data_IF_963128106176
#
_entry.id   IF_963128106176
#
_cell.length_a   1.000
_cell.length_b   1.000
_cell.length_c   1.000
_cell.angle_alpha   90.00
_cell.angle_beta   90.00
_cell.angle_gamma   90.00
#
_symmetry.space_group_name_H-M   'P 1'
#
loop_
_entity.id
_entity.type
_entity.pdbx_description
1 polymer ?
#
# COMPACT_ATOMS: atom_id res chain seq x y z
N UNK A 1 11.01 -35.66 14.08
CA UNK A 1 11.93 -34.27 14.11
C UNK A 1 11.46 -33.38 15.08
N UNK A 2 12.06 -32.35 15.45
CA UNK A 2 11.56 -31.41 16.49
C UNK A 2 10.59 -30.46 15.44
N UNK A 3 9.67 -29.93 15.69
CA UNK A 3 8.99 -28.59 15.25
C UNK A 3 10.00 -26.98 15.38
N UNK A 4 10.22 -26.98 13.67
CA UNK A 4 10.46 -25.34 13.71
C UNK A 4 10.28 -24.14 14.65
N UNK A 5 10.57 -23.40 14.96
CA UNK A 5 9.79 -22.34 15.87
C UNK A 5 9.29 -21.11 14.55
N UNK A 6 8.56 -20.04 14.82
CA UNK A 6 7.74 -19.18 13.96
C UNK A 6 7.33 -18.11 14.93
N UNK A 7 8.27 -16.82 14.57
CA UNK A 7 7.73 -15.98 15.29
C UNK A 7 6.48 -15.06 14.96
N UNK A 8 5.84 -14.36 15.44
CA UNK A 8 4.59 -13.85 15.02
C UNK A 8 4.59 -12.71 15.60
N UNK A 9 4.70 -11.28 14.55
CA UNK A 9 5.23 -10.00 15.26
C UNK A 9 3.74 -9.68 15.00
N UNK A 10 2.73 -9.31 16.04
CA UNK A 10 0.95 -8.84 15.71
C UNK A 10 0.32 -10.15 15.66
N UNK A 11 -0.85 -9.99 15.70
CA UNK A 11 -1.89 -11.09 15.56
C UNK A 11 -2.88 -11.27 14.47
N UNK A 12 -3.00 -12.86 13.95
CA UNK A 12 -3.67 -13.25 13.42
C UNK A 12 -5.24 -12.49 13.32
N UNK A 13 -5.90 -11.79 12.20
CA UNK A 13 -7.33 -11.10 12.88
C UNK A 13 -8.27 -12.44 12.49
N UNK A 14 -8.47 -12.78 10.93
CA UNK A 14 -9.60 -13.54 10.19
C UNK A 14 -8.73 -14.95 9.89
N UNK A 15 -7.50 -15.03 9.27
CA UNK A 15 -6.88 -16.41 8.97
C UNK A 15 -6.89 -17.65 9.74
N UNK A 16 -7.44 -17.62 11.00
CA UNK A 16 -7.75 -18.23 11.98
C UNK A 16 -7.51 -20.04 12.19
N UNK A 17 -8.49 -20.30 10.62
CA UNK A 17 -8.17 -21.72 9.91
C UNK A 17 -6.88 -22.04 9.97
N UNK A 18 -6.31 -20.89 9.12
CA UNK A 18 -4.77 -21.22 8.37
C UNK A 18 -3.86 -20.84 9.58
N UNK A 19 -3.97 -19.85 10.56
CA UNK A 19 -3.15 -19.76 12.02
C UNK A 19 -3.24 -21.37 12.51
N UNK A 20 -4.20 -22.35 12.64
CA UNK A 20 -4.47 -23.58 13.59
C UNK A 20 -3.92 -24.11 13.03
N UNK A 21 -4.05 -24.48 11.07
CA UNK A 21 -2.96 -25.56 10.98
C UNK A 21 -1.51 -25.24 10.28
N UNK A 22 -1.34 -24.35 11.00
CA UNK A 22 0.07 -23.82 10.57
C UNK A 22 0.96 -24.24 12.39
N UNK A 23 -0.04 -24.24 13.19
CA UNK A 23 0.33 -24.15 14.83
C UNK A 23 0.10 -26.04 14.85
N UNK A 24 -0.74 -26.52 14.11
CA UNK A 24 -0.70 -27.74 13.98
C UNK A 24 1.06 -28.46 13.58
N UNK A 25 1.84 -27.82 12.68
CA UNK A 25 2.82 -28.15 12.42
C UNK A 25 4.02 -27.61 13.00
N UNK A 26 4.15 -26.36 13.31
CA UNK A 26 4.72 -25.74 13.72
C UNK A 26 4.84 -25.31 15.14
N UNK A 27 6.03 -24.70 15.96
CA UNK A 27 5.95 -24.00 16.95
C UNK A 27 5.60 -22.25 17.14
N UNK A 28 4.50 -21.64 17.44
CA UNK A 28 4.33 -20.86 16.79
C UNK A 28 4.11 -19.80 18.62
N UNK A 29 5.57 -18.60 18.48
CA UNK A 29 5.27 -18.25 19.69
C UNK A 29 4.99 -16.70 19.15
N UNK A 30 4.33 -15.84 20.01
CA UNK A 30 3.84 -14.35 19.60
C UNK A 30 4.85 -13.46 20.33
N UNK A 31 5.42 -12.75 19.65
CA UNK A 31 6.03 -11.18 19.66
C UNK A 31 5.33 -10.20 20.93
N UNK A 32 6.50 -9.97 21.89
CA UNK A 32 6.05 -8.81 22.46
C UNK A 32 5.56 -7.87 21.85
N UNK A 33 4.55 -7.05 22.58
CA UNK A 33 3.98 -5.95 22.16
C UNK A 33 4.37 -4.32 21.38
N UNK A 34 5.77 -4.11 21.60
CA UNK A 34 6.44 -3.06 21.79
C UNK A 34 7.70 -3.70 21.05
N UNK A 35 8.33 -2.83 20.38
CA UNK A 35 9.75 -2.67 20.02
C UNK A 35 11.25 -2.92 20.89
N UNK A 36 10.82 -2.58 21.99
CA UNK A 36 11.81 -3.23 23.46
C UNK A 36 11.72 -4.08 23.78
N UNK A 37 10.29 -4.42 23.92
CA UNK A 37 10.43 -5.76 24.51
C UNK A 37 10.74 -6.76 24.03
N UNK A 38 10.12 -6.85 22.62
CA UNK A 38 10.89 -8.41 21.71
C UNK A 38 12.47 -7.84 21.77
N UNK A 39 13.14 -6.84 21.55
CA UNK A 39 14.56 -7.45 21.54
C UNK A 39 14.56 -7.85 23.75
N UNK A 40 14.48 -7.87 24.52
CA UNK A 40 14.32 -8.60 25.23
C UNK A 40 13.87 -9.89 25.66
N UNK A 41 12.74 -9.90 24.50
CA UNK A 41 12.40 -11.32 24.37
C UNK A 41 13.32 -12.79 23.69
N UNK A 42 14.27 -11.88 22.59
CA UNK A 42 14.78 -12.08 21.52
C UNK A 42 16.18 -12.97 22.08
N UNK A 43 16.53 -12.34 23.34
CA UNK A 43 17.52 -11.98 24.80
C UNK A 43 17.17 -13.22 24.79
N UNK A 44 16.60 -13.44 25.39
CA UNK A 44 15.88 -14.29 26.26
C UNK A 44 15.41 -15.44 25.61
N UNK A 45 15.35 -16.03 24.54
CA UNK A 45 14.82 -16.98 23.64
C UNK A 45 16.39 -17.52 23.46
N UNK A 46 17.52 -16.63 23.50
CA UNK A 46 19.24 -17.17 22.51
C UNK A 46 19.81 -17.75 24.30
N UNK A 47 19.14 -17.17 25.41
CA UNK A 47 19.54 -18.05 26.34
C UNK A 47 19.66 -19.18 26.36
N UNK A 48 17.96 -19.67 26.13
CA UNK A 48 16.87 -20.62 26.28
C UNK A 48 17.57 -21.76 24.81
N UNK A 49 17.53 -20.92 23.64
CA UNK A 49 18.12 -22.04 23.16
C UNK A 49 17.38 -21.87 22.04
N UNK A 50 16.05 -20.73 21.88
CA UNK A 50 15.16 -20.94 21.19
C UNK A 50 15.26 -20.02 19.45
N UNK A 51 15.55 -20.54 18.19
CA UNK A 51 16.14 -20.49 17.36
C UNK A 51 14.33 -20.24 16.01
N UNK A 52 14.35 -18.85 15.81
CA UNK A 52 12.63 -18.95 14.94
C UNK A 52 13.79 -19.06 13.92
N UNK A 53 13.05 -19.81 12.54
CA UNK A 53 13.77 -19.73 11.71
C UNK A 53 12.49 -19.15 10.27
N UNK A 54 11.54 -18.93 10.52
CA UNK A 54 10.57 -17.71 10.36
C UNK A 54 10.00 -16.96 10.90
N UNK A 55 9.70 -15.48 10.23
CA UNK A 55 8.99 -14.40 10.95
C UNK A 55 7.76 -14.30 10.45
N UNK A 56 6.73 -14.26 10.99
CA UNK A 56 5.53 -13.78 10.36
C UNK A 56 5.21 -12.45 10.90
N UNK A 57 4.67 -10.95 10.02
CA UNK A 57 4.68 -9.85 10.08
C UNK A 57 3.68 -9.31 9.92
N UNK A 58 2.28 -9.02 10.81
CA UNK A 58 0.68 -8.68 10.53
C UNK A 58 0.89 -7.40 10.64
N UNK A 59 0.21 -7.29 9.53
CA UNK A 59 -0.38 -5.81 9.00
C UNK A 59 0.00 -4.67 9.58
N UNK A 60 -0.41 -4.76 11.04
CA UNK A 60 -0.54 -3.16 11.65
C UNK A 60 0.74 -3.03 12.78
N UNK A 61 1.79 -4.07 12.98
CA UNK A 61 2.19 -4.52 13.77
C UNK A 61 3.57 -3.44 13.36
N UNK A 62 3.45 -3.02 12.16
CA UNK A 62 4.60 -1.74 12.15
C UNK A 62 4.12 -0.22 13.15
N UNK A 63 2.64 -0.02 13.26
CA UNK A 63 2.66 1.21 14.61
C UNK A 63 3.33 1.07 15.86
N UNK A 64 3.58 -0.59 16.12
CA UNK A 64 3.81 -1.10 17.63
C UNK A 64 5.69 -1.30 17.24
N UNK A 65 6.04 -1.88 16.83
CA UNK A 65 7.36 -2.30 16.58
C UNK A 65 8.00 -1.33 15.34
N UNK A 66 7.75 -0.56 14.78
CA UNK A 66 8.79 0.10 13.51
C UNK A 66 8.72 -0.81 12.70
N UNK A 67 9.96 -0.57 12.12
CA UNK A 67 10.45 -0.90 10.44
C UNK A 67 11.09 -2.45 11.14
N UNK A 68 10.97 -3.30 10.55
CA UNK A 68 11.88 -4.83 10.61
C UNK A 68 13.02 -4.48 9.52
N UNK A 69 14.48 -3.67 10.74
CA UNK A 69 15.22 -3.24 9.57
C UNK A 69 16.63 -4.09 10.54
N UNK A 70 18.05 -3.64 10.13
CA UNK A 70 19.20 -3.95 10.18
C UNK A 70 19.27 -4.86 11.91
N UNK A 71 19.60 -3.46 13.16
CA UNK A 71 19.26 -4.22 14.44
C UNK A 71 18.64 -4.90 14.73
N UNK A 72 17.22 -4.96 14.14
CA UNK A 72 16.42 -5.62 14.40
C UNK A 72 16.62 -7.29 13.84
N UNK A 73 16.91 -7.26 12.40
CA UNK A 73 17.38 -8.24 11.94
C UNK A 73 18.59 -9.07 12.77
N UNK A 74 19.30 -8.32 13.49
CA UNK A 74 20.51 -8.97 13.47
C UNK A 74 20.12 -9.29 15.25
N UNK A 75 19.17 -8.64 15.79
CA UNK A 75 18.98 -9.02 17.35
C UNK A 75 18.21 -10.80 17.25
N UNK A 76 17.26 -11.32 16.00
CA UNK A 76 17.33 -12.85 15.96
C UNK A 76 18.58 -13.46 16.53
N UNK A 77 18.02 -14.51 16.95
CA UNK A 77 18.73 -15.96 17.36
C UNK A 77 19.08 -16.30 16.02
N UNK A 78 20.64 -16.73 15.61
CA UNK A 78 20.64 -17.79 14.56
C UNK A 78 19.83 -18.60 14.20
N UNK A 79 19.75 -18.48 12.69
CA UNK A 79 18.70 -19.34 11.95
C UNK A 79 17.57 -18.61 11.28
N UNK A 80 17.23 -17.42 11.49
CA UNK A 80 16.15 -17.10 10.54
C UNK A 80 16.06 -16.56 8.97
N UNK A 81 15.66 -17.17 8.09
CA UNK A 81 15.49 -17.51 6.91
C UNK A 81 14.70 -17.12 6.14
N UNK A 82 13.32 -16.40 6.59
CA UNK A 82 12.48 -16.21 5.98
C UNK A 82 11.64 -14.55 7.07
N UNK A 83 11.00 -13.86 6.25
CA UNK A 83 9.99 -12.97 6.75
C UNK A 83 9.19 -12.56 5.64
N UNK A 84 7.87 -13.39 6.11
CA UNK A 84 6.75 -13.03 6.07
C UNK A 84 5.91 -11.89 6.24
N UNK A 85 5.88 -11.03 5.37
CA UNK A 85 5.21 -9.67 5.96
C UNK A 85 3.64 -9.84 4.83
N UNK A 86 2.56 -9.39 6.03
CA UNK A 86 1.25 -9.46 5.66
C UNK A 86 1.00 -7.80 4.88
N UNK A 87 1.05 -7.74 3.37
CA UNK A 87 0.77 -6.33 3.27
C UNK A 87 1.52 -6.11 1.28
N UNK A 88 0.55 -5.71 0.46
CA UNK A 88 1.74 -5.55 -0.92
C UNK A 88 3.09 -5.05 -0.69
N UNK A 89 2.84 -3.04 -0.28
CA UNK A 89 4.24 -2.85 -0.07
C UNK A 89 5.01 -3.52 0.82
N UNK A 90 6.36 -3.63 0.66
CA UNK A 90 7.40 -3.68 2.09
C UNK A 90 8.19 -2.72 2.16
N UNK A 91 8.12 -1.70 2.48
CA UNK A 91 9.23 -0.54 2.64
C UNK A 91 9.42 -0.90 4.09
N UNK A 92 8.13 -1.34 5.29
CA UNK A 92 8.71 -1.49 6.31
C UNK A 92 9.36 -2.86 6.71
N UNK A 93 9.86 -3.48 5.57
CA UNK A 93 10.88 -4.17 5.95
C UNK A 93 12.30 -4.15 5.15
N UNK A 94 13.53 -3.90 5.73
CA UNK A 94 14.76 -3.69 5.07
C UNK A 94 14.87 -4.64 4.10
N UNK A 95 14.60 -5.20 3.07
CA UNK A 95 14.93 -6.17 2.39
C UNK A 95 16.31 -6.85 2.07
N UNK A 96 17.10 -5.50 1.60
CA UNK A 96 18.45 -5.19 0.94
C UNK A 96 19.44 -5.87 2.94
N UNK A 97 18.84 -5.42 3.78
CA UNK A 97 19.63 -5.89 5.11
C UNK A 97 19.11 -7.44 5.36
N UNK A 98 18.06 -7.84 4.78
CA UNK A 98 17.49 -9.75 4.78
C UNK A 98 18.37 -10.25 3.43
N UNK A 99 18.60 -9.78 2.28
CA UNK A 99 19.31 -9.96 1.23
C UNK A 99 20.84 -10.43 1.76
N UNK A 100 21.08 -9.50 2.73
CA UNK A 100 22.57 -9.16 3.02
C UNK A 100 22.91 -10.24 4.54
N UNK A 101 21.65 -10.66 5.63
CA UNK A 101 21.91 -11.78 6.00
C UNK A 101 21.35 -12.62 5.69
N UNK A 102 21.33 -13.12 4.38
CA UNK A 102 20.92 -14.66 3.69
C UNK A 102 19.14 -14.73 4.08
N UNK A 103 18.35 -13.81 4.67
CA UNK A 103 16.86 -14.08 4.67
C UNK A 103 15.96 -13.44 3.26
N UNK A 104 14.83 -14.55 3.00
CA UNK A 104 14.29 -14.17 2.50
C UNK A 104 13.11 -13.58 3.23
N UNK A 105 12.55 -12.38 2.02
CA UNK A 105 11.21 -11.22 2.61
C UNK A 105 10.11 -11.80 1.35
N UNK A 106 9.19 -12.19 1.73
CA UNK A 106 7.22 -12.45 0.87
C UNK A 106 6.90 -11.57 1.69
N UNK A 107 6.00 -10.91 0.66
CA UNK A 107 4.69 -9.75 0.89
C UNK A 107 3.63 -10.75 -0.10
N UNK A 108 2.20 -9.86 -0.07
CA UNK A 108 0.84 -10.18 -0.20
C UNK A 108 0.54 -9.53 -1.75
N UNK A 109 1.11 -9.61 -2.60
CA UNK A 109 0.65 -8.88 -3.84
C UNK A 109 -0.58 -9.61 -4.37
N UNK A 110 -1.29 -8.90 -5.40
CA UNK A 110 -2.06 -9.42 -6.05
C UNK A 110 -3.89 -9.24 -5.10
N UNK A 111 -3.41 -9.90 -3.76
CA UNK A 111 -4.77 -10.10 -3.09
C UNK A 111 -4.93 -8.61 -2.56
N UNK A 112 -4.76 -7.30 -2.55
CA UNK A 112 -4.83 -6.21 -2.07
C UNK A 112 -5.76 -5.42 -3.58
N UNK A 113 -5.69 -5.97 -4.57
CA UNK A 113 -5.95 -5.16 -6.43
C UNK A 113 -7.21 -4.63 -6.24
N UNK A 114 -8.14 -5.78 -5.69
CA UNK A 114 -9.70 -4.49 -5.83
C UNK A 114 -9.98 -4.24 -4.56
N UNK A 115 -9.48 -3.99 -3.57
CA UNK A 115 -10.07 -3.68 -2.22
C UNK A 115 -9.49 -2.04 -2.27
N UNK A 116 -8.29 -1.81 -2.98
CA UNK A 116 -7.25 -0.78 -3.22
C UNK A 116 -7.98 -0.08 -4.04
N UNK A 117 -8.20 -1.10 -5.55
CA UNK A 117 -9.40 0.07 -6.86
C UNK A 117 -10.15 0.49 -6.07
N UNK A 118 -11.52 -0.46 -5.14
CA UNK A 118 -12.40 0.30 -4.38
C UNK A 118 -12.29 1.40 -3.65
N UNK A 119 -11.52 1.47 -2.95
CA UNK A 119 -11.04 2.58 -2.47
C UNK A 119 -10.80 3.73 -3.12
N UNK A 120 -9.40 3.75 -4.27
CA UNK A 120 -9.53 4.96 -5.25
C UNK A 120 -10.47 5.18 -5.57
N UNK A 121 -11.55 4.25 -6.13
CA UNK A 121 -12.88 5.43 -6.73
C UNK A 121 -13.84 5.96 -5.87
N UNK A 122 -13.87 5.34 -4.24
CA UNK A 122 -14.60 6.11 -3.47
C UNK A 122 -14.25 7.55 -3.29
N UNK A 123 -12.75 7.52 -3.42
CA UNK A 123 -11.94 8.54 -3.46
C UNK A 123 -12.28 9.58 -4.65
N UNK A 124 -12.13 8.96 -5.54
CA UNK A 124 -12.26 9.61 -6.90
C UNK A 124 -13.66 10.39 -6.83
N UNK A 125 -14.97 9.54 -6.77
CA UNK A 125 -16.05 10.05 -6.40
C UNK A 125 -16.20 10.97 -5.33
N UNK A 126 -15.60 10.63 -4.29
CA UNK A 126 -15.97 11.95 -3.06
C UNK A 126 -15.22 13.19 -3.39
N UNK A 127 -13.86 13.12 -3.87
CA UNK A 127 -13.47 14.26 -4.52
C UNK A 127 -14.07 15.21 -5.32
N UNK A 128 -14.64 14.50 -6.41
CA UNK A 128 -15.17 15.09 -7.34
C UNK A 128 -16.63 15.54 -7.32
N UNK A 129 -17.05 15.05 -6.31
CA UNK A 129 -18.51 15.60 -5.25
C UNK A 129 -18.34 16.29 -4.69
N UNK A 130 -17.46 16.90 -3.90
CA UNK A 130 -16.93 17.45 -2.73
C UNK A 130 -18.18 16.77 -1.48
N UNK A 131 -17.78 15.39 -1.38
CA UNK A 131 -18.71 14.74 -0.25
C UNK A 131 -18.35 15.13 0.85
N UNK A 132 -17.37 15.29 1.18
CA UNK A 132 -16.66 15.27 2.62
C UNK A 132 -17.07 17.11 2.98
N UNK A 133 -17.35 17.77 2.12
CA UNK A 133 -17.93 18.96 2.90
C UNK A 133 -19.17 19.05 2.95
N UNK A 134 -20.25 18.14 2.32
CA UNK A 134 -21.60 17.92 2.34
C UNK A 134 -22.06 17.13 3.21
N UNK A 135 -21.41 16.06 4.11
CA UNK A 135 -21.00 15.37 5.22
C UNK A 135 -21.31 16.37 6.29
N UNK A 136 -19.91 16.55 6.37
CA UNK A 136 -19.96 17.66 7.76
C UNK A 136 -20.54 18.99 7.79
N UNK A 137 -21.06 19.47 6.62
CA UNK A 137 -22.21 20.61 7.02
C UNK A 137 -23.35 19.78 7.47
N UNK A 138 -23.69 18.80 6.72
CA UNK A 138 -24.88 18.43 7.02
C UNK A 138 -24.91 17.46 8.89
N UNK A 139 -24.21 16.89 9.18
CA UNK A 139 -23.75 16.29 10.36
C UNK A 139 -23.34 17.73 11.58
N UNK A 140 -23.02 18.66 10.95
CA UNK A 140 -23.26 20.12 11.86
C UNK A 140 -24.17 20.59 12.08
N UNK A 141 -25.17 20.76 11.10
CA UNK A 141 -26.18 21.70 11.39
C UNK A 141 -26.18 22.80 10.96
N UNK A 142 -24.43 23.03 9.74
CA UNK A 142 -24.08 24.20 8.71
C UNK A 142 -25.02 24.13 8.28
N UNK A 143 -25.09 25.49 7.05
CA UNK A 143 -25.72 25.88 5.80
C UNK A 143 -24.85 24.53 4.52
N UNK A 144 -25.46 24.24 3.85
CA UNK A 144 -24.91 23.75 2.72
C UNK A 144 -25.82 24.78 1.40
N UNK A 145 -24.75 25.28 1.02
CA UNK A 145 -24.40 25.76 -0.53
C UNK A 145 -23.94 24.58 -1.63
N UNK A 146 -24.65 23.97 -1.94
CA UNK A 146 -23.97 22.53 -2.85
C UNK A 146 -23.37 23.21 -3.86
N UNK A 147 -22.02 23.42 -3.84
CA UNK A 147 -20.94 23.25 -4.78
C UNK A 147 -21.22 22.24 -6.07
N UNK A 148 -21.51 22.67 -7.06
CA UNK A 148 -21.39 22.16 -8.28
C UNK A 148 -19.90 21.12 -8.47
N UNK A 149 -20.63 19.55 -8.50
CA UNK A 149 -19.22 18.99 -9.05
C UNK A 149 -19.04 17.97 -10.27
N UNK A 150 -18.25 17.58 -10.61
CA UNK A 150 -17.94 17.13 -11.92
C UNK A 150 -18.70 15.49 -11.86
N UNK A 151 -18.78 15.03 -13.42
CA UNK A 151 -19.01 13.77 -13.59
C UNK A 151 -17.42 13.08 -14.50
N UNK A 152 -17.21 11.85 -13.73
CA UNK A 152 -16.22 11.34 -14.35
C UNK A 152 -16.32 10.82 -15.95
N UNK A 153 -17.51 10.71 -16.39
CA UNK A 153 -17.47 10.80 -17.63
C UNK A 153 -17.13 11.30 -18.91
N UNK A 154 -15.85 10.66 -19.49
CA UNK A 154 -15.42 11.60 -20.82
C UNK A 154 -14.15 12.19 -20.27
N UNK A 155 -13.93 12.21 -18.80
CA UNK A 155 -12.39 12.61 -17.96
C UNK A 155 -11.13 11.55 -18.53
N UNK A 156 -9.95 12.09 -18.29
CA UNK A 156 -8.90 11.76 -18.84
C UNK A 156 -8.57 11.34 -17.22
N UNK A 157 -8.50 9.76 -16.86
CA UNK A 157 -7.39 9.43 -15.88
C UNK A 157 -6.29 8.62 -16.23
N UNK A 158 -5.01 9.73 -15.67
CA UNK A 158 -3.56 9.61 -15.63
C UNK A 158 -3.49 8.50 -14.48
N UNK A 159 -2.60 7.25 -14.76
CA UNK A 159 -2.35 5.96 -13.87
C UNK A 159 -0.57 6.26 -13.55
N UNK A 160 0.12 6.59 -12.98
CA UNK A 160 1.25 6.59 -12.35
C UNK A 160 1.61 5.44 -11.97
N UNK A 161 2.31 4.08 -12.43
CA UNK A 161 2.02 3.18 -12.03
C UNK A 161 0.90 1.68 -12.39
N UNK A 162 0.82 1.00 -13.42
CA UNK A 162 0.48 0.23 -13.84
C UNK A 162 0.76 -1.40 -13.61
N UNK A 163 0.99 -1.44 -12.42
CA UNK A 163 0.59 -2.96 -11.50
C UNK A 163 -0.65 -3.81 -11.51
N UNK A 164 -0.90 -4.55 -10.63
CA UNK A 164 -2.67 -4.98 -10.00
C UNK A 164 -3.17 -4.46 -10.01
N UNK A 165 -2.79 -3.05 -8.98
CA UNK A 165 -3.91 -2.14 -8.62
C UNK A 165 -4.40 -0.87 -9.94
N UNK A 166 -3.27 -0.80 -10.20
CA UNK A 166 -3.74 0.36 -11.30
C UNK A 166 -4.40 -0.28 -12.38
N UNK A 167 -4.08 -1.84 -13.17
CA UNK A 167 -5.32 -2.25 -14.16
C UNK A 167 -7.03 -2.33 -13.22
N UNK A 168 -6.74 -2.94 -11.78
CA UNK A 168 -7.78 -3.36 -11.27
C UNK A 168 -9.06 -1.44 -11.31
N UNK A 169 -7.90 -0.52 -11.09
CA UNK A 169 -8.48 0.96 -11.03
C UNK A 169 -9.04 1.11 -12.63
N UNK A 170 -7.99 1.09 -13.49
CA UNK A 170 -8.65 1.68 -14.96
C UNK A 170 -9.64 1.02 -15.55
N UNK A 171 -9.99 -0.82 -14.77
CA UNK A 171 -11.14 -0.95 -15.16
C UNK A 171 -12.57 -0.64 -14.92
N UNK A 172 -12.33 -0.03 -13.64
CA UNK A 172 -13.59 0.68 -12.74
C UNK A 172 -13.54 1.95 -13.19
N UNK A 173 -12.43 2.71 -13.57
CA UNK A 173 -12.77 3.91 -14.34
C UNK A 173 -13.56 3.98 -15.49
N UNK A 174 -13.14 3.03 -16.18
CA UNK A 174 -13.34 2.91 -17.37
C UNK A 174 -14.90 2.55 -17.49
N UNK A 175 -15.55 2.06 -16.49
CA UNK A 175 -16.94 1.33 -16.32
C UNK A 175 -17.77 2.48 -15.97
N UNK A 176 -16.97 3.58 -15.17
CA UNK A 176 -17.84 4.84 -15.08
C UNK A 176 -17.53 5.54 -16.04
N UNK A 177 -16.95 5.72 -17.52
CA UNK A 177 -16.87 6.77 -18.93
C UNK A 177 -15.47 7.04 -18.96
N UNK A 178 -14.97 7.15 -18.08
CA UNK A 178 -13.28 7.64 -18.26
C UNK A 178 -12.26 7.11 -19.74
N UNK A 179 -11.70 7.79 -19.83
CA UNK A 179 -10.49 7.54 -20.45
C UNK A 179 -9.37 6.88 -19.35
N UNK A 180 -8.53 6.59 -19.90
CA UNK A 180 -7.22 5.76 -19.14
C UNK A 180 -6.46 5.68 -19.77
N UNK A 181 -5.38 6.91 -19.37
CA UNK A 181 -4.02 7.05 -19.53
C UNK A 181 -2.67 6.46 -18.52
N UNK A 182 -1.95 5.89 -19.03
CA UNK A 182 -0.43 5.10 -18.01
C UNK A 182 1.15 5.98 -18.19
N UNK A 183 1.52 5.48 -17.29
CA UNK A 183 2.95 5.79 -17.28
C UNK A 183 3.83 4.44 -16.49
N UNK A 184 4.18 4.08 -17.24
CA UNK A 184 5.12 3.03 -16.26
C UNK A 184 7.09 3.46 -16.99
N UNK A 185 7.76 3.05 -16.41
CA UNK A 185 9.32 3.08 -16.76
C UNK A 185 9.37 2.19 -17.99
N UNK A 186 8.30 1.07 -18.05
CA UNK A 186 8.53 -0.07 -19.74
C UNK A 186 6.63 0.22 -19.72
N UNK A 187 6.27 -0.20 -21.25
CA UNK A 187 4.93 -0.05 -21.69
C UNK A 187 4.80 -1.54 -20.64
N UNK A 188 3.66 -2.57 -20.55
CA UNK A 188 3.34 -3.66 -19.96
C UNK A 188 2.79 -4.38 -20.80
N UNK A 189 2.54 -5.56 -21.13
CA UNK A 189 1.76 -6.45 -21.83
C UNK A 189 0.32 -6.93 -21.00
N UNK A 190 -0.79 -6.98 -21.83
CA UNK A 190 -2.07 -7.55 -21.32
C UNK A 190 -2.16 -8.66 -21.57
N UNK A 191 -2.60 -9.27 -20.89
CA UNK A 191 -2.74 -10.88 -20.79
C UNK A 191 -4.63 -10.80 -21.31
N UNK A 192 -4.76 -12.19 -22.69
CA UNK A 192 -6.18 -12.49 -22.79
C UNK A 192 -7.31 -11.68 -22.32
N UNK A 193 -7.39 -11.80 -20.30
CA UNK A 193 -8.42 -11.70 -19.98
C UNK A 193 -8.23 -9.72 -20.04
N UNK A 194 -7.17 -9.22 -19.23
CA UNK A 194 -7.05 -7.93 -19.38
C UNK A 194 -7.36 -7.15 -20.46
N UNK A 195 -6.87 -7.68 -21.83
CA UNK A 195 -7.19 -7.17 -23.07
C UNK A 195 -8.44 -6.70 -23.15
N UNK A 196 -9.40 -8.31 -22.67
CA UNK A 196 -11.03 -7.77 -22.83
C UNK A 196 -11.72 -6.08 -22.57
N UNK A 197 -11.00 -5.49 -21.15
CA UNK A 197 -11.30 -4.46 -20.29
C UNK A 197 -10.25 -3.27 -20.71
N UNK A 198 -9.21 -3.50 -20.82
CA UNK A 198 -7.90 -2.99 -21.19
C UNK A 198 -7.40 -2.30 -22.30
N UNK A 199 -8.16 -2.96 -23.40
CA UNK A 199 -7.25 -2.54 -24.67
C UNK A 199 -7.32 -0.88 -25.36
N UNK A 200 -8.28 -0.67 -24.38
CA UNK A 200 -8.47 1.18 -25.18
C UNK A 200 -7.41 1.68 -23.87
N UNK A 201 -6.61 1.25 -22.92
CA UNK A 201 -5.72 1.66 -21.89
C UNK A 201 -4.78 2.44 -22.82
N UNK A 202 -4.11 3.84 -23.17
CA UNK A 202 -2.98 4.35 -23.80
C UNK A 202 -2.08 4.34 -22.33
N UNK A 203 -0.38 3.96 -23.45
CA UNK A 203 0.77 4.05 -22.87
C UNK A 203 1.07 5.30 -22.94
N UNK A 204 1.91 5.95 -21.92
CA UNK A 204 2.58 7.48 -22.46
C UNK A 204 4.06 7.88 -21.86
N UNK A 205 4.85 7.65 -22.87
CA UNK A 205 6.24 7.13 -22.47
C UNK A 205 6.91 7.81 -21.49
N UNK A 206 6.20 9.21 -20.72
CA UNK A 206 7.01 10.60 -20.27
C UNK A 206 5.72 10.24 -18.81
N UNK A 207 6.44 10.21 -17.17
CA UNK A 207 5.73 11.27 -16.26
C UNK A 207 4.91 12.37 -17.12
N UNK A 208 5.33 13.19 -17.64
CA UNK A 208 5.37 14.76 -17.98
C UNK A 208 4.15 14.52 -19.28
N UNK A 209 4.00 14.08 -20.28
CA UNK A 209 2.84 12.99 -21.30
C UNK A 209 1.79 12.69 -20.33
N UNK A 210 1.70 11.68 -19.49
CA UNK A 210 0.32 11.92 -18.79
C UNK A 210 -0.22 12.86 -17.82
N UNK A 211 0.65 13.32 -17.60
CA UNK A 211 0.11 14.47 -16.27
C UNK A 211 -0.51 16.09 -17.14
N UNK A 212 0.66 16.43 -18.08
CA UNK A 212 -0.24 17.36 -18.89
C UNK A 212 -1.62 16.90 -19.62
N UNK A 213 -1.97 15.77 -19.94
CA UNK A 213 -3.16 15.08 -20.22
C UNK A 213 -4.69 15.21 -19.70
N UNK A 214 -4.11 14.74 -17.97
CA UNK A 214 -5.12 14.21 -17.35
C UNK A 214 -5.58 14.90 -16.56
N UNK A 215 -7.19 14.79 -16.77
CA UNK A 215 -8.08 15.60 -15.42
C UNK A 215 -8.02 15.39 -14.52
N UNK A 216 -7.74 13.93 -14.28
CA UNK A 216 -7.26 13.32 -12.88
C UNK A 216 -6.36 12.19 -12.37
N UNK A 217 -4.91 12.64 -11.87
CA UNK A 217 -4.02 11.81 -11.92
C UNK A 217 -4.07 10.85 -10.30
N UNK A 218 -3.80 9.61 -10.61
CA UNK A 218 -3.82 8.20 -9.75
C UNK A 218 -2.40 7.73 -9.47
N UNK A 219 -2.06 7.84 -8.27
CA UNK A 219 -0.42 7.29 -7.85
C UNK A 219 -0.73 5.80 -7.35
N UNK A 220 -0.11 4.82 -7.94
CA UNK A 220 0.54 3.49 -7.70
C UNK A 220 1.57 2.62 -7.63
N UNK A 221 2.55 3.66 -7.55
CA UNK A 221 4.03 3.17 -7.82
C UNK A 221 4.48 2.54 -6.03
N UNK A 222 5.07 1.42 -5.75
CA UNK A 222 5.96 1.36 -4.81
C UNK A 222 6.80 2.49 -4.37
N UNK A 223 6.99 2.93 -3.14
CA UNK A 223 7.99 3.61 -2.55
C UNK A 223 9.39 3.15 -2.38
N UNK A 224 10.15 3.79 -3.02
CA UNK A 224 11.80 3.70 -3.51
C UNK A 224 12.59 4.98 -3.26
N UNK A 225 14.15 4.75 -3.23
CA UNK A 225 14.51 6.21 -3.72
C UNK A 225 14.27 7.10 -4.83
N UNK A 226 13.88 6.04 -5.67
CA UNK A 226 13.61 6.39 -7.23
C UNK A 226 12.22 7.60 -6.65
N UNK A 227 11.31 7.04 -6.71
CA UNK A 227 10.04 7.06 -6.22
C UNK A 227 9.72 8.19 -5.33
N UNK A 228 10.32 8.80 -4.26
CA UNK A 228 10.17 9.73 -3.10
C UNK A 228 9.95 10.65 -3.91
N UNK A 229 9.29 11.75 -3.26
CA UNK A 229 8.65 12.60 -4.15
C UNK A 229 8.87 13.20 -5.43
N UNK A 230 8.49 12.05 -6.57
CA UNK A 230 8.07 11.59 -7.64
C UNK A 230 7.31 12.76 -8.02
N UNK A 231 5.97 12.99 -7.38
CA UNK A 231 5.48 14.09 -7.39
C UNK A 231 5.71 15.81 -6.40
N UNK A 232 5.75 16.25 -7.15
CA UNK A 232 6.32 17.49 -6.08
C UNK A 232 6.00 18.82 -7.07
N UNK A 233 5.97 20.06 -6.74
CA UNK A 233 5.91 21.20 -7.13
C UNK A 233 5.89 21.72 -8.57
N UNK A 234 7.18 21.14 -9.32
CA UNK A 234 7.08 20.59 -10.67
C UNK A 234 6.04 20.02 -11.41
N UNK A 235 5.80 18.48 -10.70
CA UNK A 235 5.11 17.73 -11.18
C UNK A 235 3.41 18.39 -11.35
N UNK A 236 3.17 19.13 -9.93
CA UNK A 236 1.81 19.45 -9.84
C UNK A 236 1.51 20.64 -11.25
N UNK A 237 2.75 21.30 -11.27
CA UNK A 237 2.49 22.65 -12.27
C UNK A 237 2.22 21.88 -13.93
N UNK A 238 2.31 20.92 -14.18
CA UNK A 238 2.67 19.84 -15.25
C UNK A 238 1.59 19.63 -15.57
N UNK A 239 0.58 19.23 -14.46
CA UNK A 239 -0.71 19.07 -14.36
C UNK A 239 -2.02 20.17 -14.86
N UNK A 240 -3.21 19.33 -15.73
CA UNK A 240 -4.14 20.67 -16.13
C UNK A 240 -4.22 21.41 -15.53
N UNK A 241 -4.63 22.81 -15.30
CA UNK A 241 -5.35 23.77 -13.76
C UNK A 241 -6.62 23.13 -14.26
N UNK A 242 -7.21 22.83 -12.27
CA UNK A 242 -8.08 22.69 -12.28
C UNK A 242 -8.32 20.95 -12.33
N UNK A 243 -6.96 20.51 -12.32
CA UNK A 243 -6.92 18.88 -12.19
C UNK A 243 -7.21 18.32 -10.54
N UNK A 244 -7.29 16.82 -10.61
CA UNK A 244 -7.77 16.15 -9.42
C UNK A 244 -6.54 15.31 -9.11
N UNK A 245 -6.34 15.24 -7.75
CA UNK A 245 -5.23 14.00 -7.37
C UNK A 245 -5.64 13.23 -6.55
N UNK A 246 -4.72 12.18 -6.63
CA UNK A 246 -5.47 10.72 -5.99
C UNK A 246 -4.14 10.34 -5.26
N UNK A 247 -4.22 9.29 -4.29
CA UNK A 247 -2.87 8.75 -3.85
C UNK A 247 -3.31 7.74 -3.01
N UNK A 248 -3.28 6.39 -3.58
CA UNK A 248 -3.26 4.97 -2.25
C UNK A 248 -2.44 4.31 -2.64
N UNK A 249 -1.07 4.62 -2.70
CA UNK A 249 0.06 4.09 -2.65
C UNK A 249 1.26 3.99 -1.59
N UNK A 250 1.82 5.19 -1.41
CA UNK A 250 2.69 5.75 -0.48
C UNK A 250 2.33 7.11 -0.19
N UNK A 251 2.53 7.23 1.11
CA UNK A 251 2.50 9.29 1.24
C UNK A 251 3.75 9.92 0.58
N UNK A 252 5.05 9.33 0.91
CA UNK A 252 6.28 9.82 0.80
C UNK A 252 6.59 9.77 -1.24
N UNK A 253 5.84 9.15 -1.80
CA UNK A 253 6.18 9.49 -3.35
C UNK A 253 5.65 10.95 -3.13
N UNK A 254 4.75 11.75 -3.23
CA UNK A 254 4.50 12.67 -3.22
C UNK A 254 4.97 13.93 -2.09
N UNK A 255 5.25 15.27 -2.41
CA UNK A 255 6.09 16.29 -1.85
C UNK A 255 4.82 16.80 -1.30
N UNK A 256 4.13 16.49 0.13
CA UNK A 256 3.15 16.44 0.51
C UNK A 256 2.68 18.63 0.95
N UNK A 257 3.81 18.89 1.23
CA UNK A 257 4.32 20.07 1.41
C UNK A 257 3.94 20.91 0.10
N UNK A 258 4.17 20.53 -1.04
CA UNK A 258 3.95 20.56 -2.61
C UNK A 258 2.42 20.55 -2.99
N UNK A 259 1.75 19.48 -2.63
CA UNK A 259 0.28 19.34 -2.67
C UNK A 259 -0.52 20.59 -2.27
N UNK A 260 -0.06 20.78 -1.25
CA UNK A 260 -0.45 21.80 -0.11
C UNK A 260 -0.67 23.25 -0.74
N UNK A 261 0.31 23.69 -1.23
CA UNK A 261 0.50 24.95 -2.44
C UNK A 261 -0.07 24.96 -3.93
N UNK A 262 -0.22 23.24 -4.23
CA UNK A 262 -1.16 23.41 -5.25
C UNK A 262 -2.32 23.40 -4.65
N UNK A 263 -3.10 23.51 -3.82
CA UNK A 263 -4.46 22.92 -3.41
C UNK A 263 -4.62 24.36 -2.94
N UNK A 264 -3.98 25.25 -2.54
CA UNK A 264 -4.05 26.58 -2.04
C UNK A 264 -4.22 27.58 -3.07
N UNK A 265 -3.36 27.29 -4.38
CA UNK A 265 -3.67 28.19 -5.07
C UNK A 265 -4.29 27.74 -6.24
N UNK A 266 -4.94 26.95 -6.03
CA UNK A 266 -6.32 26.40 -6.72
C UNK A 266 -5.67 25.52 -8.46
N UNK A 267 -4.71 25.65 -8.32
CA UNK A 267 -3.95 24.68 -9.59
C UNK A 267 -4.80 23.41 -9.52
N UNK A 268 -4.49 22.51 -8.76
CA UNK A 268 -5.41 21.18 -8.29
C UNK A 268 -7.11 21.67 -7.38
N UNK A 269 -7.74 21.14 -8.22
CA UNK A 269 -9.15 21.39 -7.63
C UNK A 269 -9.62 21.18 -6.65
N UNK A 270 -9.03 19.56 -6.29
CA UNK A 270 -8.96 18.77 -5.23
C UNK A 270 -8.28 17.42 -4.91
N UNK A 271 -7.67 16.96 -4.14
CA UNK A 271 -7.72 15.46 -3.39
C UNK A 271 -8.20 14.47 -2.92
N UNK A 272 -8.28 13.29 -3.67
CA UNK A 272 -8.32 12.15 -2.42
C UNK A 272 -7.45 11.19 -1.75
N UNK A 273 -6.57 11.43 -1.01
CA UNK A 273 -5.57 10.87 -0.07
C UNK A 273 -6.04 9.85 0.86
N UNK A 274 -5.77 8.76 0.66
CA UNK A 274 -5.57 7.23 1.76
C UNK A 274 -4.45 7.06 2.50
N UNK A 275 -3.04 7.74 2.38
CA UNK A 275 -1.77 7.66 2.49
C UNK A 275 -1.09 9.36 2.90
N UNK A 276 -0.18 9.17 3.29
CA UNK A 276 0.60 10.46 4.06
C UNK A 276 1.69 10.27 3.94
N UNK A 277 2.55 11.75 3.71
CA UNK A 277 4.41 11.68 3.97
C UNK A 277 4.49 11.11 5.27
N UNK A 278 4.04 11.74 6.27
CA UNK A 278 4.62 11.59 7.88
C UNK A 278 3.67 10.48 8.82
N UNK A 279 3.07 9.53 7.61
CA UNK A 279 1.85 8.96 8.58
C UNK A 279 2.58 8.31 10.01
N UNK A 280 1.52 8.28 11.33
CA UNK A 280 0.33 8.45 10.93
C UNK A 280 -0.47 9.95 10.94
N UNK A 281 0.77 11.13 10.78
CA UNK A 281 0.24 12.29 10.90
C UNK A 281 -0.01 12.33 9.64
N UNK A 282 -1.03 13.64 9.35
CA UNK A 282 -1.52 14.43 8.24
C UNK A 282 -0.52 15.70 8.15
N UNK A 283 -0.47 16.86 7.48
CA UNK A 283 -0.76 17.45 7.02
C UNK A 283 -1.94 18.77 7.94
N UNK A 284 -1.35 19.50 8.66
CA UNK A 284 -2.90 20.19 8.88
C UNK A 284 -3.27 21.11 8.33
N UNK A 285 -3.43 21.65 7.08
CA UNK A 285 -3.51 22.20 6.06
C UNK A 285 -4.63 21.08 4.86
N UNK A 286 -3.59 19.93 4.96
CA UNK A 286 -5.03 18.89 4.20
C UNK A 286 -6.09 18.83 4.94
N UNK A 287 -6.05 18.60 6.48
CA UNK A 287 -7.15 18.65 7.26
C UNK A 287 -8.23 19.47 7.76
N UNK A 288 -8.16 20.88 7.30
CA UNK A 288 -8.72 21.99 7.06
C UNK A 288 -9.47 21.93 5.56
N UNK A 289 -9.14 21.37 4.71
CA UNK A 289 -9.24 22.01 3.51
C UNK A 289 -10.39 20.82 2.50
N UNK A 290 -11.12 21.47 2.66
CA UNK A 290 -12.87 20.94 2.33
C UNK A 290 -12.52 20.37 1.23
N UNK A 291 -11.72 20.61 0.33
CA UNK A 291 -11.60 20.13 -1.47
C UNK A 291 -10.68 18.37 -1.13
N UNK A 292 -10.07 17.99 0.17
CA UNK A 292 -9.42 17.49 0.05
C UNK A 292 -10.24 15.84 0.99
N UNK A 293 -10.48 14.93 0.47
CA UNK A 293 -10.87 13.34 0.88
C UNK A 293 -10.07 12.99 1.28
N UNK A 294 -10.23 12.20 2.45
CA UNK A 294 -9.02 11.91 3.58
C UNK A 294 -9.30 10.62 4.03
N UNK A 295 -8.97 9.22 4.17
CA UNK A 295 -8.88 8.53 4.79
C UNK A 295 -7.56 7.68 5.29
N UNK A 296 -7.53 6.89 6.34
CA UNK A 296 -6.41 6.51 7.10
C UNK A 296 -5.87 5.38 6.51
N UNK A 297 -5.45 5.44 5.58
CA UNK A 297 -4.49 3.99 4.63
C UNK A 297 -5.28 2.22 5.26
N UNK A 298 -6.52 2.70 4.45
CA UNK A 298 -7.48 1.61 4.58
C UNK A 298 -7.71 1.21 3.37
N UNK A 299 -7.27 0.90 2.31
CA UNK A 299 -7.35 0.91 1.22
C UNK A 299 -7.43 -0.70 0.85
N UNK A 300 -6.64 -1.57 1.17
CA UNK A 300 -6.61 -2.54 1.97
C UNK A 300 -7.56 -3.29 2.71
N UNK A 301 -8.29 -2.63 3.59
CA UNK A 301 -8.68 -2.86 4.86
C UNK A 301 -9.82 -3.31 5.15
N UNK A 302 -9.58 -4.39 4.50
CA UNK A 302 -11.48 -4.67 4.49
C UNK A 302 -11.28 -6.84 5.00
N UNK A 303 -12.27 -7.31 5.53
CA UNK A 303 -12.53 -8.71 6.15
C UNK A 303 -11.66 -9.55 5.14
N UNK A 304 -11.94 -9.49 3.60
CA UNK A 304 -11.54 -10.18 2.85
C UNK A 304 -10.19 -10.14 2.75
N UNK A 305 -9.93 -8.57 2.12
CA UNK A 305 -8.46 -8.91 1.64
C UNK A 305 -7.69 -8.86 3.17
N UNK A 306 -7.66 -9.01 4.47
CA UNK A 306 -6.81 -8.98 5.39
C UNK A 306 -7.05 -10.44 5.96
N UNK A 307 -8.07 -11.30 5.40
CA UNK A 307 -8.06 -12.72 5.75
C UNK A 307 -7.40 -13.25 4.47
N UNK A 308 -7.33 -13.07 3.51
CA UNK A 308 -6.46 -13.46 1.92
C UNK A 308 -4.75 -12.70 2.13
N UNK A 309 -4.65 -11.61 2.84
CA UNK A 309 -3.31 -11.35 3.26
C UNK A 309 -2.51 -12.34 3.90
N UNK A 310 -2.99 -12.48 5.02
CA UNK A 310 -2.72 -13.08 6.52
C UNK A 310 -3.13 -14.97 6.17
N UNK A 311 -3.97 -15.48 5.14
CA UNK A 311 -3.60 -16.66 4.59
C UNK A 311 -2.55 -16.54 3.79
N UNK A 312 -2.18 -16.00 2.65
CA UNK A 312 -0.61 -16.08 1.68
C UNK A 312 0.47 -15.86 2.54
N UNK A 313 0.53 -15.13 3.80
CA UNK A 313 1.77 -14.77 4.37
C UNK A 313 2.35 -16.40 5.42
N UNK A 314 0.90 -16.82 6.32
CA UNK A 314 1.20 -18.17 6.07
C UNK A 314 1.62 -19.24 5.32
N UNK A 315 1.31 -19.34 4.47
CA UNK A 315 1.41 -20.05 3.27
C UNK A 315 2.45 -19.89 2.86
N UNK A 316 3.43 -18.75 2.61
CA UNK A 316 4.40 -18.75 2.09
C UNK A 316 5.50 -19.37 3.16
N UNK A 317 5.01 -19.17 4.23
CA UNK A 317 5.90 -19.73 5.44
C UNK A 317 5.96 -21.05 5.31
N UNK A 318 4.75 -21.88 5.62
CA UNK A 318 4.41 -23.31 5.66
C UNK A 318 5.17 -24.02 4.30
N UNK A 319 5.30 -23.03 2.84
CA UNK A 319 5.75 -23.52 1.59
C UNK A 319 7.48 -23.55 2.24
N UNK A 320 8.40 -22.25 2.61
CA UNK A 320 9.33 -22.44 2.39
C UNK A 320 9.92 -23.47 3.91
N UNK A 321 9.18 -23.88 4.69
CA UNK A 321 9.81 -24.90 5.49
C UNK A 321 9.68 -25.80 5.31
N UNK A 322 8.49 -26.14 4.42
CA UNK A 322 8.14 -27.55 3.95
C UNK A 322 9.19 -28.22 2.83
N UNK A 323 9.65 -27.53 2.14
CA UNK A 323 10.30 -27.51 0.54
C UNK A 323 11.24 -26.37 0.19
N UNK A 324 11.35 -25.41 1.04
CA UNK A 324 12.17 -24.11 0.34
C UNK A 324 11.74 -23.00 -0.38
N UNK A 325 10.83 -23.42 -1.14
CA UNK A 325 9.59 -22.80 -1.84
C UNK A 325 9.09 -21.62 -2.02
N UNK A 326 8.86 -20.48 -2.40
CA UNK A 326 8.36 -19.17 -2.27
C UNK A 326 7.51 -18.81 -3.15
N UNK A 327 6.14 -18.42 -2.73
CA UNK A 327 5.07 -18.00 -3.83
C UNK A 327 5.64 -16.41 -4.63
N UNK A 328 6.15 -15.83 -3.56
CA UNK A 328 5.91 -14.71 -3.52
C UNK A 328 6.95 -13.51 -2.72
N UNK A 329 8.18 -13.48 -3.20
CA UNK A 329 9.68 -13.27 -3.07
C UNK A 329 9.78 -11.81 -3.59
N UNK A 330 9.87 -11.19 -2.46
CA UNK A 330 10.47 -9.10 -2.85
C UNK A 330 12.10 -9.41 -3.44
N UNK A 331 12.95 -10.18 -2.50
CA UNK A 331 14.22 -9.82 -2.94
C UNK A 331 14.51 -11.44 -3.73
N UNK A 332 15.95 -11.54 -3.82
CA UNK A 332 16.92 -12.88 -4.30
C UNK A 332 17.74 -12.60 -3.24
N UNK A 333 18.55 -14.12 -2.88
CA UNK A 333 19.41 -14.25 -2.74
C UNK A 333 20.90 -15.08 -3.08
N UNK A 334 21.75 -14.57 -3.61
CA UNK A 334 22.48 -14.77 -4.50
C UNK A 334 23.50 -16.54 -4.21
#
# INVERSE_FOLDING_TARGET
MTKENILFIGTVRHAKAQEAALAAKYNIHYAAPTRKELFEQLETTKREGINFKALYRGFASHYTLGRVDEPLLSAFPTGLELIGSVGAGYDFVDAEAATRNKQWVTNTPGVVDDATADATILLLLSTLRHQYEIEYNMRHGLPNKPRIGRDPTGMILGIVGMGGIGKAVAKRAQALGMKVVYHNRRPISFNEKEEAYLKEVEYLPTLDALLTVSDVVSIHVPLSAETRHLIRAEQFQKMKSGAYFLNTSRGPVVDEEALVQALESGHIAGAGLDVFEHEPKVHPELLKNMNVALMPHLGAFTIDTITKMEALTMQNIDLFLSSGSLLTPVNNIP
#
